data_IF_676362276818
#
_entry.id   IF_676362276818
#
_cell.length_a   1.000
_cell.length_b   1.000
_cell.length_c   1.000
_cell.angle_alpha   90.00
_cell.angle_beta   90.00
_cell.angle_gamma   90.00
#
_symmetry.space_group_name_H-M   'P 1'
#
loop_
_entity.id
_entity.type
_entity.pdbx_description
1 polymer ?
#
# COMPACT_ATOMS: atom_id res chain seq x y z
N UNK A 1 -51.85 6.20 -34.13
CA UNK A 1 -50.38 5.68 -33.91
C UNK A 1 -49.60 6.30 -33.41
N UNK A 2 -49.63 8.18 -33.41
CA UNK A 2 -48.67 9.30 -32.74
C UNK A 2 -48.29 8.73 -31.59
N UNK A 3 -49.42 8.32 -30.38
CA UNK A 3 -49.23 8.58 -28.87
C UNK A 3 -48.51 7.50 -28.33
N UNK A 4 -48.51 6.23 -28.79
CA UNK A 4 -47.98 4.90 -28.63
C UNK A 4 -46.41 5.25 -29.01
N UNK A 5 -46.21 5.36 -29.86
CA UNK A 5 -44.68 5.65 -30.27
C UNK A 5 -44.19 7.10 -29.74
N UNK A 6 -44.68 7.96 -29.22
CA UNK A 6 -44.06 9.02 -28.27
C UNK A 6 -44.13 8.41 -26.95
N UNK A 7 -44.59 7.70 -26.46
CA UNK A 7 -44.34 6.64 -24.71
C UNK A 7 -43.24 5.94 -25.26
N UNK A 8 -43.22 5.07 -26.17
CA UNK A 8 -41.43 4.19 -26.25
C UNK A 8 -40.61 5.16 -26.78
N UNK A 9 -40.37 6.26 -26.93
CA UNK A 9 -39.54 7.41 -27.02
C UNK A 9 -39.39 7.99 -25.62
N UNK A 10 -40.61 8.25 -25.27
CA UNK A 10 -40.06 8.98 -23.47
C UNK A 10 -39.66 7.92 -22.61
N UNK A 11 -39.94 6.41 -22.86
CA UNK A 11 -39.36 5.18 -22.46
C UNK A 11 -37.80 5.01 -22.51
N UNK A 12 -38.29 5.07 -23.96
CA UNK A 12 -36.05 4.69 -24.21
C UNK A 12 -34.85 5.80 -23.75
N UNK A 13 -35.29 7.28 -23.89
CA UNK A 13 -35.42 8.35 -23.60
C UNK A 13 -34.64 8.05 -21.94
N UNK A 14 -35.55 7.88 -20.79
CA UNK A 14 -35.28 7.41 -19.72
C UNK A 14 -34.42 6.30 -18.93
N UNK A 15 -34.71 5.46 -20.35
CA UNK A 15 -33.66 4.11 -20.21
C UNK A 15 -32.41 4.60 -20.17
N UNK A 16 -31.79 5.24 -21.04
CA UNK A 16 -30.71 6.15 -21.26
C UNK A 16 -30.06 6.74 -20.06
N UNK A 17 -30.87 7.85 -19.49
CA UNK A 17 -30.31 8.56 -18.75
C UNK A 17 -30.16 7.53 -17.72
N UNK A 18 -31.32 6.75 -16.83
CA UNK A 18 -30.99 5.80 -15.84
C UNK A 18 -29.50 4.90 -16.20
N UNK A 19 -28.94 4.84 -17.41
CA UNK A 19 -27.96 3.77 -17.63
C UNK A 19 -26.67 5.02 -17.18
N UNK A 20 -26.76 6.45 -18.19
CA UNK A 20 -25.66 7.24 -18.09
C UNK A 20 -25.49 7.11 -16.19
N UNK A 21 -26.43 7.34 -15.53
CA UNK A 21 -26.58 7.72 -14.25
C UNK A 21 -25.49 6.44 -13.60
N UNK A 22 -26.34 5.47 -13.77
CA UNK A 22 -25.31 3.78 -13.44
C UNK A 22 -23.91 4.05 -13.63
N UNK A 23 -23.32 4.06 -15.07
CA UNK A 23 -22.35 4.35 -15.51
C UNK A 23 -21.80 5.23 -14.37
N UNK A 24 -21.89 6.93 -14.60
CA UNK A 24 -21.04 7.72 -14.22
C UNK A 24 -21.12 7.13 -11.95
N UNK A 25 -21.98 6.82 -11.40
CA UNK A 25 -21.89 5.98 -10.06
C UNK A 25 -21.22 5.29 -10.07
N UNK A 26 -20.63 3.95 -10.71
CA UNK A 26 -19.82 3.03 -10.99
C UNK A 26 -18.25 4.00 -11.45
N UNK A 27 -18.08 4.71 -11.95
CA UNK A 27 -16.93 5.74 -12.44
C UNK A 27 -16.82 6.51 -10.75
N UNK A 28 -17.42 6.73 -10.56
CA UNK A 28 -17.05 7.67 -9.21
C UNK A 28 -16.63 6.77 -8.02
N UNK A 29 -17.58 5.37 -8.06
CA UNK A 29 -17.58 4.00 -6.71
C UNK A 29 -15.97 3.77 -6.86
N UNK A 30 -15.22 3.38 -8.70
CA UNK A 30 -13.99 3.28 -9.07
C UNK A 30 -13.05 4.32 -8.78
N UNK A 31 -13.18 5.77 -9.09
CA UNK A 31 -12.45 6.86 -8.31
C UNK A 31 -11.77 6.89 -6.94
N UNK A 32 -13.16 6.70 -6.02
CA UNK A 32 -12.88 5.77 -5.15
C UNK A 32 -12.14 4.40 -4.92
N UNK A 33 -10.85 4.78 -4.77
CA UNK A 33 -9.66 3.66 -4.98
C UNK A 33 -10.02 3.31 -3.50
N UNK A 34 -10.48 2.23 -2.86
CA UNK A 34 -10.63 2.30 -1.16
C UNK A 34 -9.35 2.30 -0.32
N UNK A 35 -9.52 3.05 0.11
CA UNK A 35 -8.37 2.59 1.48
C UNK A 35 -7.67 1.23 1.47
N UNK A 36 -8.34 0.62 1.57
CA UNK A 36 -8.16 -0.79 2.04
C UNK A 36 -7.84 -1.48 0.73
N UNK A 37 -7.91 -1.12 -0.40
CA UNK A 37 -7.27 -1.81 -1.71
C UNK A 37 -5.35 -1.66 -1.79
N UNK A 38 -5.41 -0.47 -1.35
CA UNK A 38 -3.60 -0.14 -1.03
C UNK A 38 -3.51 -1.38 0.16
N UNK A 39 -4.25 -1.51 1.21
CA UNK A 39 -3.98 -2.39 1.44
C UNK A 39 -3.70 -3.88 1.46
N UNK A 40 -4.88 -4.53 1.05
CA UNK A 40 -5.20 -5.87 0.27
C UNK A 40 -4.27 -6.34 -0.99
N UNK A 41 -4.05 -4.83 -1.56
CA UNK A 41 -3.30 -5.33 -3.38
C UNK A 41 -2.30 -4.37 -3.19
N UNK A 42 -0.92 -4.50 -2.29
CA UNK A 42 -0.01 -3.80 -3.02
C UNK A 42 0.98 -4.82 -3.58
N UNK A 43 1.07 -4.70 -5.14
CA UNK A 43 2.18 -4.60 -6.09
C UNK A 43 3.14 -3.88 -6.35
N UNK A 44 4.11 -3.55 -6.08
CA UNK A 44 5.48 -2.29 -6.35
C UNK A 44 5.46 -2.77 -7.95
N UNK A 45 4.75 -3.42 -8.60
CA UNK A 45 4.78 -3.47 -10.09
C UNK A 45 3.55 -2.99 -11.07
N UNK A 46 2.94 -2.30 -9.67
CA UNK A 46 1.77 -1.52 -10.67
C UNK A 46 2.15 -0.20 -10.81
N UNK A 47 3.19 0.28 -10.04
CA UNK A 47 3.39 1.71 -9.76
C UNK A 47 4.85 2.23 -11.11
N UNK A 48 4.11 2.39 -12.55
CA UNK A 48 5.20 2.52 -13.83
C UNK A 48 5.71 3.45 -13.85
N UNK A 49 5.44 4.51 -13.15
CA UNK A 49 5.80 5.94 -13.41
C UNK A 49 6.42 6.41 -11.66
N UNK A 50 7.69 7.16 -11.68
CA UNK A 50 8.55 7.67 -10.08
C UNK A 50 7.18 8.76 -9.87
N UNK A 51 6.40 9.03 -10.36
CA UNK A 51 5.47 10.46 -10.20
C UNK A 51 4.27 9.92 -9.51
N UNK A 52 3.89 8.27 -9.68
CA UNK A 52 2.84 7.47 -8.81
C UNK A 52 3.76 7.02 -7.88
N UNK A 53 4.90 6.87 -7.57
CA UNK A 53 5.35 6.45 -6.51
C UNK A 53 5.74 7.33 -5.26
N UNK A 54 5.97 8.35 -5.52
CA UNK A 54 5.81 9.16 -4.79
C UNK A 54 4.19 10.07 -4.19
N UNK A 55 3.51 10.33 -4.95
CA UNK A 55 2.36 10.39 -4.42
C UNK A 55 1.68 9.36 -3.49
N UNK A 56 2.55 7.66 -3.73
CA UNK A 56 1.63 6.53 -3.11
C UNK A 56 2.57 6.73 -1.59
N UNK A 57 3.71 7.00 -1.48
CA UNK A 57 4.70 7.36 -0.51
C UNK A 57 4.16 8.41 0.34
N UNK A 58 3.61 9.30 -0.47
CA UNK A 58 2.52 10.31 0.49
C UNK A 58 1.47 10.30 1.37
N UNK A 59 0.50 8.99 0.31
CA UNK A 59 -0.54 8.89 1.05
C UNK A 59 -0.07 7.53 2.05
N UNK A 60 1.03 6.72 1.90
CA UNK A 60 0.92 5.71 3.28
C UNK A 60 1.97 6.95 4.54
N UNK A 61 2.25 7.60 4.09
CA UNK A 61 2.88 8.27 4.84
C UNK A 61 1.81 9.18 6.18
N UNK A 62 0.77 9.48 5.42
CA UNK A 62 -0.44 10.11 6.33
C UNK A 62 -1.54 8.81 6.62
N UNK A 63 -1.60 7.53 6.21
CA UNK A 63 -1.89 6.17 6.93
C UNK A 63 -1.17 5.98 7.99
N UNK A 64 0.20 6.18 7.77
CA UNK A 64 1.25 5.68 8.80
C UNK A 64 0.59 6.75 10.66
N UNK A 65 0.40 7.95 9.80
CA UNK A 65 0.67 9.06 10.82
C UNK A 65 -1.02 9.13 11.65
N UNK A 66 -2.15 8.48 11.08
CA UNK A 66 -3.25 8.10 11.75
C UNK A 66 -3.31 7.13 12.32
N UNK A 67 -2.52 5.71 11.73
CA UNK A 67 -2.95 3.91 12.29
C UNK A 67 -1.27 3.91 12.35
N UNK A 68 -0.89 4.21 13.18
CA UNK A 68 0.68 4.41 13.24
C UNK A 68 1.25 2.60 13.26
N UNK A 69 0.15 1.33 13.88
CA UNK A 69 1.01 0.32 14.09
C UNK A 69 0.27 -0.72 13.10
N UNK A 70 0.21 0.15 11.59
CA UNK A 70 -0.73 -0.75 10.98
C UNK A 70 0.96 -1.65 9.86
N UNK A 71 1.79 -2.33 10.36
CA UNK A 71 3.05 -3.32 9.67
C UNK A 71 2.61 -3.58 8.18
N UNK A 72 1.41 -3.29 7.71
CA UNK A 72 1.23 -3.29 6.29
C UNK A 72 1.42 -2.44 5.32
N UNK A 73 1.45 -1.52 6.13
CA UNK A 73 2.03 0.42 5.39
C UNK A 73 3.01 0.62 5.59
N UNK A 74 3.88 0.11 6.52
CA UNK A 74 4.95 0.51 6.78
C UNK A 74 6.14 -0.67 5.95
N UNK A 75 5.23 -2.35 5.57
CA UNK A 75 6.22 -2.95 4.62
C UNK A 75 6.15 -2.07 3.10
N UNK A 76 5.05 -2.02 3.02
CA UNK A 76 4.32 -1.22 1.32
C UNK A 76 5.33 -0.20 1.14
N UNK A 77 5.48 1.11 2.19
CA UNK A 77 5.82 1.98 2.14
C UNK A 77 7.75 1.92 1.84
N UNK A 78 8.32 0.95 2.94
CA UNK A 78 9.86 0.45 2.61
C UNK A 78 10.04 -0.33 1.35
N UNK A 79 9.05 -1.07 0.54
CA UNK A 79 9.51 -1.66 -0.78
C UNK A 79 9.42 -0.64 -1.65
N UNK A 80 8.27 0.86 -1.27
CA UNK A 80 8.47 2.02 -2.44
C UNK A 80 9.99 2.50 -2.29
N UNK A 81 10.27 2.58 -1.03
CA UNK A 81 11.95 3.00 -0.81
C UNK A 81 12.64 2.28 -1.57
N UNK A 82 12.56 0.93 -1.88
CA UNK A 82 13.96 0.26 -2.42
C UNK A 82 13.68 0.51 -4.17
N UNK A 83 12.33 0.63 -4.70
CA UNK A 83 12.45 1.19 -5.71
C UNK A 83 12.62 2.57 -6.27
N UNK A 84 12.92 3.44 -5.61
CA UNK A 84 13.10 4.55 -5.50
C UNK A 84 14.76 4.85 -5.07
N UNK A 85 15.47 3.77 -4.97
CA UNK A 85 16.83 3.62 -4.50
C UNK A 85 17.37 4.25 -3.44
N UNK A 86 15.92 4.06 -2.41
CA UNK A 86 16.19 4.97 -1.18
C UNK A 86 16.50 4.02 -0.06
N UNK A 87 17.65 2.91 0.05
CA UNK A 87 17.60 1.56 0.94
C UNK A 87 17.58 2.01 2.81
N UNK A 88 18.35 2.99 3.17
CA UNK A 88 18.73 3.31 4.18
C UNK A 88 17.14 3.87 5.09
N UNK A 89 16.13 4.62 4.05
CA UNK A 89 14.66 4.66 4.40
C UNK A 89 13.70 3.83 4.62
N UNK A 90 13.96 2.66 3.44
CA UNK A 90 13.62 1.45 4.20
C UNK A 90 13.63 0.59 4.71
N UNK A 91 14.69 0.32 5.39
CA UNK A 91 15.56 -0.23 6.35
C UNK A 91 14.39 0.27 7.66
N UNK A 92 14.40 1.89 7.75
CA UNK A 92 13.42 2.00 9.00
C UNK A 92 11.81 1.67 8.77
N UNK A 93 11.50 1.66 7.98
CA UNK A 93 9.76 1.52 7.95
C UNK A 93 9.70 -0.20 8.10
N UNK A 94 10.90 -0.99 7.61
CA UNK A 94 10.96 -2.46 7.76
C UNK A 94 11.23 -3.17 8.81
N UNK A 95 12.29 -2.05 9.88
CA UNK A 95 12.30 -2.66 11.27
C UNK A 95 10.95 -2.27 12.01
N UNK A 96 10.29 -1.11 11.99
CA UNK A 96 9.22 -0.24 12.84
C UNK A 96 8.07 -1.83 11.97
N UNK A 97 8.32 -1.83 10.90
CA UNK A 97 6.80 -2.64 10.36
C UNK A 97 6.81 -4.22 10.98
N UNK A 98 8.58 -4.77 11.47
CA UNK A 98 8.30 -5.90 12.18
C UNK A 98 7.96 -5.78 13.40
N UNK A 99 8.68 -4.52 14.33
CA UNK A 99 8.42 -4.59 15.70
C UNK A 99 6.65 -4.27 15.73
N UNK A 100 6.23 -4.38 14.68
CA UNK A 100 4.32 -3.86 15.47
C UNK A 100 3.92 -5.34 14.85
N UNK A 101 4.03 -6.19 13.70
CA UNK A 101 3.92 -7.86 13.68
C UNK A 101 5.65 -8.47 12.94
N UNK A 102 5.89 -9.63 14.18
CA UNK A 102 6.96 -9.93 13.66
C UNK A 102 7.04 -11.57 12.56
N UNK A 103 5.43 -11.45 12.08
CA UNK A 103 4.95 -12.16 10.70
C UNK A 103 6.19 -11.63 9.57
N UNK A 104 6.05 -10.19 9.21
CA UNK A 104 6.94 -9.74 8.25
C UNK A 104 8.04 -10.01 8.36
N UNK A 105 8.91 -10.33 9.69
CA UNK A 105 10.06 -10.57 9.51
C UNK A 105 10.96 -11.52 8.30
N UNK A 106 10.37 -12.12 7.97
CA UNK A 106 10.58 -13.19 6.78
C UNK A 106 10.06 -12.36 5.29
N UNK A 107 9.36 -11.52 5.05
CA UNK A 107 8.91 -10.53 3.73
C UNK A 107 10.52 -9.62 3.84
N UNK A 108 10.81 -9.06 4.80
CA UNK A 108 11.08 -8.25 4.97
C UNK A 108 12.77 -8.28 4.95
N UNK A 109 12.97 -9.78 5.46
CA UNK A 109 14.48 -10.64 5.19
C UNK A 109 14.51 -11.05 3.23
N UNK A 110 13.75 -11.21 2.87
CA UNK A 110 12.99 -11.00 1.48
C UNK A 110 13.77 -10.32 0.75
N UNK A 111 12.95 -8.90 1.20
CA UNK A 111 13.32 -7.96 0.41
C UNK A 111 14.36 -7.18 0.27
N UNK A 112 15.06 -7.40 1.51
CA UNK A 112 16.29 -7.15 1.71
C UNK A 112 17.72 -7.57 1.32
N UNK A 113 17.50 -9.00 1.60
CA UNK A 113 18.23 -9.69 0.42
C UNK A 113 18.21 -10.20 -0.81
N UNK A 114 17.05 -10.14 -1.88
CA UNK A 114 16.81 -9.39 -2.84
C UNK A 114 17.68 -8.10 -3.41
N UNK A 115 17.64 -7.09 -2.79
CA UNK A 115 18.00 -5.78 -3.08
C UNK A 115 19.33 -5.71 -2.86
N UNK A 116 20.28 -6.33 -1.44
CA UNK A 116 21.69 -6.23 -1.07
C UNK A 116 22.08 -6.89 -0.31
N UNK A 117 23.05 -7.88 -0.45
CA UNK A 117 23.66 -8.32 0.72
C UNK A 117 24.03 -7.48 2.49
N UNK A 118 24.17 -6.63 2.10
CA UNK A 118 24.62 -5.54 2.95
C UNK A 118 23.06 -5.01 3.71
N UNK A 119 22.19 -5.04 3.16
CA UNK A 119 20.82 -4.27 3.04
C UNK A 119 20.54 -5.09 4.39
N UNK A 120 20.27 -6.31 3.65
CA UNK A 120 19.85 -7.79 4.68
C UNK A 120 20.89 -7.79 6.25
N UNK A 121 22.17 -7.98 6.02
CA UNK A 121 22.91 -7.62 7.46
C UNK A 121 22.11 -6.64 8.17
N UNK A 122 22.30 -5.43 7.73
CA UNK A 122 21.94 -4.67 8.61
C UNK A 122 20.17 -4.80 9.04
N UNK A 123 19.58 -5.36 8.14
CA UNK A 123 17.96 -5.28 8.75
C UNK A 123 17.77 -6.77 9.78
N UNK A 124 18.59 -7.98 9.40
CA UNK A 124 19.14 -8.99 10.37
C UNK A 124 19.75 -8.87 11.72
N UNK A 125 21.21 -7.74 12.10
CA UNK A 125 21.53 -7.05 13.01
C UNK A 125 20.55 -6.47 13.81
N UNK A 126 19.40 -5.21 13.03
CA UNK A 126 18.45 -4.80 14.10
C UNK A 126 17.60 -5.45 14.57
N UNK A 127 16.68 -6.50 13.75
CA UNK A 127 15.85 -7.29 14.09
C UNK A 127 16.33 -7.90 15.38
N UNK A 128 17.70 -8.43 14.97
CA UNK A 128 18.21 -9.36 16.25
C UNK A 128 18.31 -8.17 17.50
N UNK A 129 19.14 -7.31 17.27
CA UNK A 129 19.28 -6.42 18.76
C UNK A 129 17.75 -6.00 19.33
N UNK A 130 16.66 -5.48 18.80
CA UNK A 130 15.77 -4.34 19.10
C UNK A 130 14.40 -5.85 19.09
N UNK A 131 14.35 -6.66 18.75
CA UNK A 131 13.13 -7.63 18.09
C UNK A 131 13.25 -8.22 19.40
N UNK A 132 14.45 -9.29 19.50
CA UNK A 132 14.53 -10.29 20.29
C UNK A 132 14.50 -9.96 21.82
N UNK A 133 13.29 -10.57 22.64
CA UNK A 133 13.27 -10.38 24.22
C UNK A 133 13.35 -11.18 24.50
N UNK A 134 13.94 -12.46 24.27
CA UNK A 134 14.61 -13.91 24.91
C UNK A 134 15.78 -13.80 25.30
N UNK A 135 16.24 -12.79 24.79
CA UNK A 135 18.08 -13.08 24.93
C UNK A 135 18.43 -11.80 25.73
N UNK A 136 19.14 -12.30 27.01
CA UNK A 136 19.30 -11.55 28.25
C UNK A 136 20.33 -10.37 27.35
N UNK A 137 20.02 -8.77 27.19
CA UNK A 137 21.21 -7.63 26.59
C UNK A 137 22.18 -7.87 27.51
N UNK A 138 23.41 -7.89 26.52
CA UNK A 138 24.87 -8.01 28.06
C UNK A 138 24.53 -6.51 28.46
N UNK A 139 25.31 -6.25 29.23
CA UNK A 139 25.27 -5.06 30.27
C UNK A 139 26.14 -4.78 29.09
N UNK A 140 25.99 -3.38 28.37
CA UNK A 140 27.52 -2.65 28.07
C UNK A 140 27.55 -1.63 29.50
N UNK A 141 28.81 -1.83 30.18
CA UNK A 141 29.13 -0.69 30.97
C UNK A 141 29.77 0.31 29.93
#
# INVERSE_FOLDING_TARGET
MNFLVIILFITFLLLIILLIGLITLLIIKRSKIPQNLLQSVFLPRLFWNKKNIYKTIDDLTNQINTNKNNSLFLYNRGMLYLMIKEPETSLVDFIECCRYDKKFIKKCKYACGKYHPLLLEKFMSAVFYQIDTDVIKPFVK
#
